data_IF_127752732084
#
_entry.id   IF_127752732084
#
_cell.length_a   1.000
_cell.length_b   1.000
_cell.length_c   1.000
_cell.angle_alpha   90.00
_cell.angle_beta   90.00
_cell.angle_gamma   90.00
#
_symmetry.space_group_name_H-M   'P 1'
#
loop_
_entity.id
_entity.type
_entity.pdbx_description
1 polymer ?
#
# COMPACT_ATOMS: atom_id res chain seq x y z
N UNK A 1 -12.52 -53.23 1.38
CA UNK A 1 -12.24 -52.21 2.35
C UNK A 1 -11.55 -51.86 2.02
N UNK A 2 -11.89 -50.30 1.17
CA UNK A 2 -10.61 -49.18 0.83
C UNK A 2 -10.99 -48.37 2.20
N UNK A 3 -9.91 -47.57 2.73
CA UNK A 3 -10.06 -46.03 3.48
C UNK A 3 -9.51 -45.45 3.37
N UNK A 4 -10.08 -44.57 2.92
CA UNK A 4 -10.34 -42.91 2.58
C UNK A 4 -9.51 -41.88 3.30
N UNK A 5 -8.30 -41.58 3.28
CA UNK A 5 -7.63 -40.90 4.05
C UNK A 5 -8.04 -39.26 3.40
N UNK A 6 -8.56 -38.85 4.83
CA UNK A 6 -9.74 -37.58 4.65
C UNK A 6 -8.32 -36.43 4.18
N UNK A 7 -8.01 -35.88 2.91
CA UNK A 7 -7.65 -34.19 2.75
C UNK A 7 -7.67 -33.83 3.91
N UNK A 8 -7.50 -32.96 5.06
CA UNK A 8 -7.17 -32.12 5.83
C UNK A 8 -7.33 -30.64 4.91
N UNK A 9 -8.15 -29.51 5.02
CA UNK A 9 -8.42 -28.16 4.08
C UNK A 9 -7.02 -27.72 4.69
N UNK A 10 -6.30 -27.54 4.14
CA UNK A 10 -4.85 -26.29 4.10
C UNK A 10 -5.27 -25.05 4.43
N UNK A 11 -5.17 -24.62 6.05
CA UNK A 11 -5.57 -23.73 6.80
C UNK A 11 -5.49 -22.01 5.69
N UNK A 12 -6.24 -21.63 5.86
CA UNK A 12 -6.41 -20.42 4.95
C UNK A 12 -5.01 -19.28 5.94
N UNK A 13 -4.23 -18.89 4.88
CA UNK A 13 -3.62 -18.18 5.53
C UNK A 13 -4.10 -16.94 6.20
N UNK A 14 -3.91 -15.86 7.34
CA UNK A 14 -4.83 -15.39 7.99
C UNK A 14 -4.70 -14.05 7.03
N UNK A 15 -6.16 -13.96 6.85
CA UNK A 15 -6.74 -12.71 6.12
C UNK A 15 -6.28 -11.27 6.85
N UNK A 16 -5.09 -11.06 6.10
CA UNK A 16 -4.20 -9.46 7.30
C UNK A 16 -5.02 -8.88 7.08
N UNK A 17 -5.83 -8.14 8.10
CA UNK A 17 -7.30 -7.22 8.19
C UNK A 17 -6.20 -6.08 7.79
N UNK A 18 -6.89 -4.98 6.99
CA UNK A 18 -6.32 -3.72 6.05
C UNK A 18 -5.66 -3.25 7.41
N UNK A 19 -4.41 -2.72 7.24
CA UNK A 19 -3.66 -1.81 7.91
C UNK A 19 -4.57 -0.75 8.06
N UNK A 20 -4.81 -0.52 9.93
CA UNK A 20 -4.99 1.08 9.56
C UNK A 20 -4.30 2.21 9.30
N UNK A 21 -5.05 2.63 7.93
CA UNK A 21 -4.20 3.87 7.30
C UNK A 21 -4.70 5.42 8.06
N UNK A 22 -3.88 5.46 9.31
CA UNK A 22 -3.46 7.54 9.39
C UNK A 22 -3.61 8.37 8.26
N UNK A 23 -4.79 8.94 8.02
CA UNK A 23 -5.27 9.74 7.05
C UNK A 23 -3.88 11.26 7.84
N UNK A 24 -3.13 11.77 7.11
CA UNK A 24 -2.56 12.75 7.32
C UNK A 24 -2.89 14.23 6.55
N UNK A 25 -3.35 15.31 6.97
CA UNK A 25 -3.49 16.56 5.84
C UNK A 25 -2.13 17.32 5.87
N UNK A 26 -1.86 17.39 4.61
CA UNK A 26 0.05 18.30 4.56
C UNK A 26 -0.31 19.20 3.64
N UNK A 27 0.10 20.44 4.53
CA UNK A 27 0.12 21.69 3.50
C UNK A 27 1.89 21.42 2.82
N UNK A 28 1.13 21.72 1.22
CA UNK A 28 2.33 21.50 0.81
C UNK A 28 2.50 22.82 -0.50
N UNK A 29 2.98 23.07 -0.51
CA UNK A 29 3.31 24.27 -1.17
C UNK A 29 2.81 23.89 -2.56
N UNK A 30 2.16 24.80 -3.62
CA UNK A 30 1.27 24.26 -4.77
C UNK A 30 1.98 24.03 -5.89
N UNK A 31 3.92 24.54 -6.25
CA UNK A 31 4.94 24.63 -6.68
C UNK A 31 4.73 22.59 -6.88
N UNK A 32 5.01 22.61 -6.01
CA UNK A 32 5.47 21.06 -5.49
C UNK A 32 4.34 20.48 -5.44
N UNK A 33 3.72 20.60 -5.13
CA UNK A 33 2.28 19.58 -5.13
C UNK A 33 2.08 19.58 -6.93
N UNK A 34 2.20 20.27 -7.99
CA UNK A 34 2.17 20.29 -8.71
C UNK A 34 3.39 19.50 -9.35
N UNK A 35 4.21 19.40 -9.09
CA UNK A 35 5.52 18.52 -9.24
C UNK A 35 5.05 17.30 -9.54
N UNK A 36 4.81 16.93 -7.82
CA UNK A 36 4.64 15.56 -7.33
C UNK A 36 3.28 14.65 -7.93
N UNK A 37 2.48 15.63 -8.74
CA UNK A 37 1.05 15.42 -9.49
C UNK A 37 1.79 14.82 -10.76
N UNK A 38 2.37 15.45 -11.47
CA UNK A 38 3.12 14.94 -12.69
C UNK A 38 3.89 13.77 -12.88
N UNK A 39 4.99 13.89 -11.66
CA UNK A 39 5.57 12.29 -11.45
C UNK A 39 4.44 11.49 -11.20
N UNK A 40 3.57 11.56 -9.97
CA UNK A 40 2.91 10.33 -9.90
C UNK A 40 1.82 9.83 -11.35
N UNK A 41 1.34 10.80 -11.96
CA UNK A 41 0.54 10.68 -13.09
C UNK A 41 2.06 9.75 -14.11
N UNK A 42 2.63 10.30 -14.31
CA UNK A 42 4.06 9.78 -15.23
C UNK A 42 4.72 8.14 -15.27
N UNK A 43 4.07 8.12 -13.53
CA UNK A 43 4.88 6.93 -12.93
C UNK A 43 3.56 5.99 -12.69
N UNK A 44 2.10 6.27 -13.08
CA UNK A 44 0.66 5.94 -13.26
C UNK A 44 0.20 5.23 -11.67
N UNK A 45 0.36 6.13 -10.90
CA UNK A 45 0.49 6.15 -9.33
C UNK A 45 -0.75 6.98 -8.99
N UNK A 46 -1.37 6.71 -7.46
CA UNK A 46 -1.76 8.23 -7.05
C UNK A 46 -0.82 8.87 -6.47
N UNK A 47 -1.19 10.11 -5.91
CA UNK A 47 -0.08 11.16 -5.30
C UNK A 47 0.35 10.82 -4.04
N UNK A 48 -0.40 9.99 -3.37
CA UNK A 48 -0.67 9.50 -1.97
C UNK A 48 0.22 8.34 -1.72
N UNK A 49 0.35 7.80 -2.80
CA UNK A 49 1.47 6.72 -3.01
C UNK A 49 2.78 6.99 -3.33
N UNK A 50 2.72 7.56 -4.24
CA UNK A 50 3.90 8.70 -4.33
C UNK A 50 4.87 9.21 -3.00
N UNK A 51 3.95 10.34 -2.80
CA UNK A 51 4.50 10.75 -1.09
C UNK A 51 4.80 10.18 -0.37
N UNK A 52 4.17 8.61 0.30
CA UNK A 52 4.52 7.87 1.06
C UNK A 52 6.17 7.27 0.51
N UNK A 53 5.78 7.17 -0.77
CA UNK A 53 7.52 6.65 -1.22
C UNK A 53 8.16 7.47 -1.24
N UNK A 54 8.25 8.42 -1.35
CA UNK A 54 9.24 9.82 -0.95
C UNK A 54 9.90 9.75 0.61
N UNK A 55 8.46 9.50 1.56
CA UNK A 55 8.86 9.41 2.95
C UNK A 55 9.40 8.62 3.55
N UNK A 56 9.25 7.58 2.83
CA UNK A 56 9.93 6.33 3.23
C UNK A 56 11.07 5.97 2.87
N UNK A 57 11.36 6.42 1.89
CA UNK A 57 13.16 7.06 1.57
C UNK A 57 14.36 7.90 2.44
N UNK A 58 13.56 8.47 2.89
CA UNK A 58 14.35 9.02 4.08
C UNK A 58 14.12 8.36 5.27
N UNK A 59 14.96 7.12 5.91
CA UNK A 59 14.89 7.35 7.46
C UNK A 59 15.61 8.81 8.10
N UNK A 60 14.71 9.08 9.13
CA UNK A 60 15.69 10.20 9.74
C UNK A 60 16.34 9.39 10.90
#
# INVERSE_FOLDING_TARGET
MARSAARTPKEAAPKRSPARTSKYLLSIPEDLRREIRIEAITLGIDMSTYICSILRKRPG
#
